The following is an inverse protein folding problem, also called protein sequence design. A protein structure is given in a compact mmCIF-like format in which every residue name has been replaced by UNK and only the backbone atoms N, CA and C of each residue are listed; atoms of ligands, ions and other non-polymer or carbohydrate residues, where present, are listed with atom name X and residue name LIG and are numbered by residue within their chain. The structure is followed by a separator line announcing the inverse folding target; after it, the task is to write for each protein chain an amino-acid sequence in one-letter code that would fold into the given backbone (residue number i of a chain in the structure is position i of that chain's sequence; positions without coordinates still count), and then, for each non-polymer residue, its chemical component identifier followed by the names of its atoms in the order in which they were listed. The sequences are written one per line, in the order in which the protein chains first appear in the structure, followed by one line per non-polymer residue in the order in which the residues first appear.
data_IF_191885415078
#
_entry.id   IF_191885415078
#
_cell.length_a   1.000
_cell.length_b   1.000
_cell.length_c   1.000
_cell.angle_alpha   90.00
_cell.angle_beta   90.00
_cell.angle_gamma   90.00
#
_symmetry.space_group_name_H-M   'P 1'
#
loop_
_entity.id
_entity.type
_entity.pdbx_description
1 polymer ?
#
# COMPACT_ATOMS: atom_id res chain seq x y z
N UNK A 1 -11.90 -19.24 18.79
CA UNK A 1 -13.02 -19.73 19.79
C UNK A 1 -14.81 -20.38 18.91
N UNK A 2 -15.36 -19.37 18.15
CA UNK A 2 -16.06 -19.73 17.33
C UNK A 2 -16.58 -21.24 16.43
N UNK A 3 -15.36 -21.52 16.16
CA UNK A 3 -15.20 -23.37 15.27
C UNK A 3 -15.04 -24.07 16.52
N UNK A 4 -14.56 -24.03 17.93
CA UNK A 4 -14.88 -24.95 18.69
C UNK A 4 -16.00 -24.96 19.42
N UNK A 5 -16.33 -23.96 19.85
CA UNK A 5 -18.02 -23.99 19.98
C UNK A 5 -18.88 -24.63 19.09
N UNK A 6 -18.63 -24.12 17.41
CA UNK A 6 -19.87 -25.41 16.90
C UNK A 6 -18.95 -26.16 15.94
N UNK A 7 -18.22 -26.50 16.19
CA UNK A 7 -17.42 -28.00 16.11
C UNK A 7 -17.31 -28.91 17.00
N UNK A 8 -17.06 -28.56 17.90
CA UNK A 8 -16.44 -29.25 19.33
C UNK A 8 -17.56 -29.40 20.19
N UNK A 9 -18.57 -28.54 20.24
CA UNK A 9 -19.79 -28.45 21.18
C UNK A 9 -18.75 -27.88 22.66
N UNK A 10 -17.91 -27.46 22.58
CA UNK A 10 -17.27 -26.79 23.93
C UNK A 10 -17.84 -25.42 24.08
N UNK A 11 -17.85 -25.58 25.66
CA UNK A 11 -18.61 -24.22 26.22
C UNK A 11 -17.44 -22.83 26.05
N UNK A 12 -18.04 -21.94 25.64
CA UNK A 12 -17.42 -20.34 25.42
C UNK A 12 -15.82 -20.60 27.09
N UNK A 13 -16.38 -20.97 28.05
CA UNK A 13 -15.48 -20.86 29.38
C UNK A 13 -14.27 -21.38 29.18
N UNK A 14 -14.74 -23.03 28.24
CA UNK A 14 -13.11 -23.69 28.14
C UNK A 14 -12.33 -23.27 27.16
N UNK A 15 -12.91 -22.44 26.34
CA UNK A 15 -11.73 -21.99 25.31
C UNK A 15 -11.20 -20.87 25.42
N UNK A 16 -9.65 -21.23 25.64
CA UNK A 16 -8.87 -19.67 25.57
C UNK A 16 -8.40 -19.55 24.35
N UNK A 17 -8.65 -17.94 23.74
CA UNK A 17 -7.53 -18.01 22.62
C UNK A 17 -6.10 -16.80 23.34
N UNK A 18 -5.00 -17.70 22.79
CA UNK A 18 -3.77 -17.18 23.11
C UNK A 18 -3.35 -16.72 21.55
N UNK A 19 -2.32 -15.76 21.47
CA UNK A 19 -1.16 -15.31 20.28
C UNK A 19 -0.19 -15.51 20.99
N UNK A 20 1.08 -15.23 20.38
CA UNK A 20 2.26 -15.63 20.25
C UNK A 20 3.07 -14.77 21.38
N UNK A 21 3.75 -15.01 22.51
CA UNK A 21 4.07 -13.78 23.53
C UNK A 21 2.94 -14.04 25.36
N UNK A 22 1.90 -14.53 24.82
CA UNK A 22 0.86 -14.53 25.79
C UNK A 22 1.08 -15.27 27.16
N UNK A 23 1.67 -15.16 28.14
CA UNK A 23 1.69 -16.04 29.18
C UNK A 23 0.38 -16.82 29.87
N UNK A 24 0.08 -18.56 30.09
CA UNK A 24 -0.78 -18.83 30.06
C UNK A 24 -0.54 -19.30 31.55
N UNK A 25 -1.88 -19.49 32.54
CA UNK A 25 -0.94 -20.16 33.91
C UNK A 25 -2.57 -21.16 33.66
N UNK A 26 -2.02 -22.08 34.03
CA UNK A 26 -3.04 -23.13 34.28
C UNK A 26 -2.99 -23.41 35.95
N UNK A 27 -4.19 -22.90 36.78
CA UNK A 27 -4.29 -23.11 38.39
C UNK A 27 -4.31 -24.48 39.16
N UNK A 28 -4.52 -25.03 40.17
CA UNK A 28 -4.59 -26.02 40.67
C UNK A 28 -5.47 -26.33 40.53
N UNK A 29 -6.73 -25.50 40.76
CA UNK A 29 -8.20 -25.56 40.57
C UNK A 29 -8.83 -25.97 38.91
N UNK A 30 -8.07 -26.15 38.49
CA UNK A 30 -7.91 -26.55 36.92
C UNK A 30 -8.78 -25.21 35.86
N UNK A 31 -8.75 -23.65 36.63
CA UNK A 31 -8.97 -22.82 35.78
C UNK A 31 -7.24 -22.23 34.71
N UNK A 32 -8.01 -21.94 33.80
CA UNK A 32 -6.84 -20.98 32.96
C UNK A 32 -6.98 -19.81 32.52
N UNK A 33 -6.30 -18.96 32.77
CA UNK A 33 -5.40 -17.58 32.25
C UNK A 33 -4.80 -16.84 32.07
N UNK A 34 -4.90 -16.16 30.78
CA UNK A 34 -3.42 -15.19 30.92
C UNK A 34 -3.13 -14.38 31.90
N UNK A 35 -1.81 -14.65 32.30
CA UNK A 35 -0.85 -14.04 33.74
C UNK A 35 -0.07 -12.88 32.89
N UNK A 36 0.12 -12.90 32.19
CA UNK A 36 0.89 -11.79 31.39
C UNK A 36 1.11 -11.66 29.36
N UNK A 37 2.34 -10.93 29.70
CA UNK A 37 2.72 -10.96 27.78
C UNK A 37 4.36 -11.00 28.04
N UNK A 38 4.89 -11.72 27.12
CA UNK A 38 6.11 -11.82 26.80
C UNK A 38 6.71 -10.86 25.59
N UNK A 39 7.23 -9.77 25.14
CA UNK A 39 8.39 -9.32 24.46
C UNK A 39 8.31 -10.77 23.58
N UNK A 40 7.71 -10.85 21.87
CA UNK A 40 8.20 -11.48 20.95
C UNK A 40 8.23 -10.62 19.68
N UNK A 41 9.30 -11.21 19.02
CA UNK A 41 9.47 -10.92 17.43
C UNK A 41 9.20 -11.74 16.29
N UNK A 42 9.02 -11.68 15.35
CA UNK A 42 8.37 -12.79 14.05
C UNK A 42 9.45 -12.52 13.50
N UNK A 43 9.81 -13.74 12.51
CA UNK A 43 11.39 -13.31 11.76
C UNK A 43 10.29 -14.08 10.35
N UNK A 44 9.99 -13.72 9.32
CA UNK A 44 9.06 -14.28 8.24
C UNK A 44 10.51 -14.59 7.08
N UNK A 45 10.40 -15.76 6.62
CA UNK A 45 10.73 -16.86 5.91
C UNK A 45 10.09 -16.91 4.32
N UNK A 46 9.90 -16.94 3.06
CA UNK A 46 10.19 -17.36 1.98
C UNK A 46 9.94 -18.52 2.05
N UNK A 47 9.27 -18.96 1.05
CA UNK A 47 9.13 -20.05 0.01
C UNK A 47 10.38 -20.96 0.10
N UNK A 48 11.58 -20.27 -0.03
CA UNK A 48 12.98 -20.87 -0.23
C UNK A 48 13.86 -20.77 0.94
N UNK A 49 13.46 -20.50 2.22
CA UNK A 49 13.76 -20.36 3.14
C UNK A 49 14.50 -19.14 3.69
N UNK A 50 15.02 -18.56 3.40
CA UNK A 50 15.32 -16.96 3.14
C UNK A 50 14.78 -15.45 3.98
N UNK A 51 15.24 -15.34 5.02
CA UNK A 51 14.34 -14.11 6.30
C UNK A 51 14.30 -13.15 5.17
N UNK A 52 12.99 -12.71 4.87
CA UNK A 52 12.57 -11.64 4.57
C UNK A 52 12.43 -10.28 5.12
N UNK A 53 13.13 -9.26 4.63
CA UNK A 53 13.00 -7.94 5.46
C UNK A 53 11.83 -7.41 5.69
N UNK A 54 11.49 -6.66 7.03
CA UNK A 54 10.18 -5.94 7.53
C UNK A 54 9.93 -4.84 6.74
N UNK A 55 10.96 -4.39 5.59
CA UNK A 55 10.40 -3.67 4.51
C UNK A 55 9.65 -3.61 3.67
N UNK A 56 9.90 -5.30 3.03
CA UNK A 56 9.30 -6.22 1.69
C UNK A 56 8.21 -6.49 2.33
N UNK A 57 7.56 -6.70 3.66
CA UNK A 57 6.93 -7.23 4.05
C UNK A 57 5.49 -6.25 4.19
N UNK A 58 6.38 -4.91 4.46
CA UNK A 58 5.76 -3.86 4.70
C UNK A 58 5.01 -3.10 4.02
N UNK A 59 5.95 -3.12 2.39
CA UNK A 59 5.37 -3.11 1.28
C UNK A 59 3.93 -4.06 0.10
N UNK A 60 4.57 -5.18 0.22
CA UNK A 60 3.55 -6.16 0.24
C UNK A 60 2.37 -5.88 0.47
N UNK A 61 2.66 -5.96 1.98
CA UNK A 61 1.10 -5.36 2.93
C UNK A 61 -0.03 -4.18 2.03
N UNK A 62 1.04 -3.37 2.21
CA UNK A 62 0.39 -1.50 1.66
C UNK A 62 -0.15 -2.08 0.31
N UNK A 63 0.76 -2.70 -0.79
CA UNK A 63 -0.04 -3.41 -1.90
C UNK A 63 -1.09 -3.94 -1.80
N UNK A 64 -1.12 -5.10 -0.85
CA UNK A 64 -2.82 -5.51 -0.90
C UNK A 64 -3.24 -4.79 -0.44
N UNK A 65 -3.38 -3.95 0.38
CA UNK A 65 -4.66 -3.07 0.83
C UNK A 65 -4.94 -2.09 0.25
N UNK A 66 -3.88 -1.41 -0.47
CA UNK A 66 -4.10 0.35 -0.95
C UNK A 66 -3.58 0.15 -2.72
N UNK A 67 -3.31 -0.79 -2.89
CA UNK A 67 -2.73 -1.20 -4.53
C UNK A 67 -1.90 -0.17 -5.03
N UNK A 68 -1.52 -0.10 -5.87
CA UNK A 68 -0.71 0.47 -6.93
C UNK A 68 -1.66 1.47 -8.04
N UNK A 69 -0.97 3.00 -8.34
CA UNK A 69 -1.45 3.71 -9.20
C UNK A 69 -0.13 3.96 -9.96
N UNK A 70 -0.01 3.94 -11.30
CA UNK A 70 0.96 4.06 -12.09
C UNK A 70 0.74 5.11 -13.11
N UNK A 71 1.50 6.48 -13.49
CA UNK A 71 1.27 7.48 -14.29
C UNK A 71 2.76 6.84 -15.47
N UNK A 72 2.16 6.93 -16.29
CA UNK A 72 3.39 7.21 -17.38
C UNK A 72 3.05 8.06 -18.23
N UNK A 73 4.48 9.10 -18.53
CA UNK A 73 4.64 10.15 -19.09
C UNK A 73 5.50 9.96 -20.17
N UNK A 74 5.39 10.50 -21.09
CA UNK A 74 5.88 10.67 -22.62
C UNK A 74 6.28 11.71 -23.02
N UNK A 75 7.56 12.32 -22.64
CA UNK A 75 7.75 13.77 -22.86
C UNK A 75 9.32 13.95 -23.56
N UNK A 76 9.18 14.67 -24.22
CA UNK A 76 10.15 15.34 -25.80
C UNK A 76 11.12 15.66 -25.36
N UNK A 77 12.35 15.31 -25.20
CA UNK A 77 13.76 15.35 -24.98
C UNK A 77 13.98 16.82 -25.43
N UNK A 78 13.35 17.50 -26.41
CA UNK A 78 14.48 18.52 -26.99
C UNK A 78 13.16 19.94 -26.53
N UNK A 79 11.98 19.62 -26.05
CA UNK A 79 10.88 20.71 -25.42
C UNK A 79 10.73 20.46 -24.06
N UNK A 80 11.30 19.03 -23.30
CA UNK A 80 10.52 18.61 -22.44
C UNK A 80 9.16 18.84 -21.97
N UNK A 81 8.20 18.95 -23.14
CA UNK A 81 7.09 18.86 -23.17
C UNK A 81 6.14 17.55 -23.38
N UNK A 82 4.97 17.00 -22.58
CA UNK A 82 4.36 16.14 -23.02
C UNK A 82 3.56 16.06 -24.50
N UNK A 83 4.52 14.73 -25.07
CA UNK A 83 4.16 14.04 -26.22
C UNK A 83 2.75 13.40 -26.81
N UNK A 84 1.89 12.78 -25.46
CA UNK A 84 0.65 12.84 -25.62
C UNK A 84 0.28 12.27 -24.33
N UNK A 85 -1.18 12.26 -24.27
CA UNK A 85 -1.80 12.18 -22.52
C UNK A 85 -1.60 10.76 -21.82
N UNK A 86 -1.15 11.66 -20.43
CA UNK A 86 -0.58 10.49 -19.45
C UNK A 86 -1.23 9.30 -19.42
N UNK A 87 -0.72 8.34 -19.66
CA UNK A 87 -1.52 7.03 -19.77
C UNK A 87 -1.00 6.56 -17.71
N UNK A 88 -2.03 6.03 -17.34
CA UNK A 88 -2.85 5.75 -16.08
C UNK A 88 -3.19 4.12 -15.93
N UNK A 89 -2.05 3.63 -15.04
CA UNK A 89 -2.52 2.17 -14.30
C UNK A 89 -2.72 1.62 -13.11
N UNK A 90 -3.83 1.31 -13.06
CA UNK A 90 -3.82 0.90 -11.50
C UNK A 90 -4.52 -0.53 -10.98
N UNK A 91 -4.32 -0.97 -10.06
CA UNK A 91 -3.87 -2.80 -9.67
C UNK A 91 -4.22 -2.26 -8.26
N UNK A 92 -5.33 -3.16 -7.75
CA UNK A 92 -6.13 -3.42 -6.37
C UNK A 92 -6.37 -2.39 -5.61
N UNK A 93 -6.68 -0.87 -6.24
CA UNK A 93 -6.66 0.16 -5.77
C UNK A 93 -8.46 1.02 -6.10
N UNK A 94 -8.27 1.54 -7.20
CA UNK A 94 -9.40 1.55 -8.19
C UNK A 94 -10.14 1.03 -9.10
N UNK A 95 -11.27 0.98 -10.42
CA UNK A 95 -11.72 0.16 -10.65
C UNK A 95 -11.58 1.98 -12.41
N UNK A 96 -10.62 1.80 -12.81
CA UNK A 96 -10.69 3.27 -13.96
C UNK A 96 -12.09 3.50 -14.77
N UNK A 97 -12.25 2.69 -15.13
CA UNK A 97 -13.54 2.80 -16.02
C UNK A 97 -14.71 3.60 -15.02
N UNK A 98 -14.98 3.52 -13.79
CA UNK A 98 -15.68 3.84 -13.02
C UNK A 98 -15.58 5.36 -12.23
N UNK A 99 -13.93 5.82 -12.33
CA UNK A 99 -13.42 6.92 -12.17
C UNK A 99 -12.38 7.39 -13.13
N UNK A 100 -13.36 7.74 -14.07
CA UNK A 100 -13.20 8.74 -15.30
C UNK A 100 -13.42 10.46 -14.58
N UNK A 101 -13.71 11.13 -13.69
CA UNK A 101 -13.34 12.37 -13.47
C UNK A 101 -12.10 12.49 -12.41
N UNK A 102 -11.84 11.38 -11.37
CA UNK A 102 -10.81 11.68 -10.62
C UNK A 102 -9.13 11.15 -11.45
N UNK A 103 -9.36 10.61 -12.79
CA UNK A 103 -8.46 10.55 -14.03
C UNK A 103 -8.13 11.38 -14.32
N UNK A 104 -9.39 12.45 -14.91
CA UNK A 104 -9.67 13.29 -15.48
C UNK A 104 -8.54 14.52 -15.20
N UNK A 105 -9.24 14.57 -13.79
CA UNK A 105 -8.41 15.75 -13.14
C UNK A 105 -6.91 15.62 -12.43
N UNK A 106 -6.50 14.10 -12.85
CA UNK A 106 -4.95 13.80 -12.53
C UNK A 106 -4.21 14.23 -13.79
N UNK A 107 -5.01 13.76 -14.90
CA UNK A 107 -4.14 13.92 -16.16
C UNK A 107 -4.13 15.15 -16.62
N UNK A 108 -5.49 16.27 -15.97
CA UNK A 108 -5.09 17.93 -16.23
C UNK A 108 -3.98 18.27 -15.72
N UNK A 109 -4.15 17.96 -14.06
CA UNK A 109 -2.81 18.15 -13.10
C UNK A 109 -1.49 18.14 -14.01
N UNK A 110 -1.42 16.93 -14.31
CA UNK A 110 0.25 16.29 -14.69
C UNK A 110 0.48 17.36 -15.89
N UNK A 111 -0.38 17.51 -16.94
CA UNK A 111 -0.24 17.98 -17.94
C UNK A 111 0.32 19.50 -17.77
N UNK A 112 -0.73 20.47 -16.54
CA UNK A 112 -0.08 21.64 -16.58
C UNK A 112 0.95 21.62 -15.45
N UNK A 113 1.57 20.54 -14.66
CA UNK A 113 2.79 20.24 -13.61
C UNK A 113 3.78 20.35 -15.02
N UNK A 114 3.91 18.95 -15.74
CA UNK A 114 5.13 19.15 -16.68
C UNK A 114 5.30 20.69 -17.78
N UNK A 115 4.02 21.44 -18.00
CA UNK A 115 4.32 22.15 -18.72
C UNK A 115 5.35 23.54 -17.79
N UNK A 116 5.01 23.62 -16.81
CA UNK A 116 5.60 24.95 -15.58
C UNK A 116 6.60 24.26 -15.34
N UNK A 117 7.06 23.11 -15.16
CA UNK A 117 8.56 22.43 -14.38
C UNK A 117 9.36 22.55 -15.90
N UNK A 118 8.95 22.42 -17.01
CA UNK A 118 9.79 23.24 -18.63
C UNK A 118 10.21 23.98 -18.68
N UNK A 119 9.33 24.90 -18.09
CA UNK A 119 9.95 26.60 -17.65
C UNK A 119 11.39 26.71 -16.61
N UNK A 120 10.92 25.71 -16.00
CA UNK A 120 12.11 25.84 -14.15
C UNK A 120 13.25 24.90 -14.44
N UNK A 121 13.38 24.02 -15.83
CA UNK A 121 14.60 23.03 -16.00
C UNK A 121 14.51 22.55 -15.07
N UNK A 122 13.87 21.74 -14.28
CA UNK A 122 13.98 20.98 -12.78
C UNK A 122 14.07 19.45 -13.31
N UNK A 123 15.32 19.14 -12.34
CA UNK A 123 15.40 17.75 -12.32
C UNK A 123 14.39 16.88 -12.73
N UNK A 124 14.79 15.82 -13.75
CA UNK A 124 14.13 14.73 -13.88
C UNK A 124 13.39 13.57 -12.90
N UNK A 125 14.58 13.68 -11.51
CA UNK A 125 14.52 13.26 -10.19
C UNK A 125 13.29 14.03 -9.38
N UNK A 126 13.46 15.05 -9.31
CA UNK A 126 12.76 15.79 -8.59
C UNK A 126 10.92 15.68 -8.98
N UNK A 127 11.10 16.12 -10.48
CA UNK A 127 9.50 16.02 -11.30
C UNK A 127 8.99 14.97 -10.33
N UNK A 128 10.02 13.71 -10.72
CA UNK A 128 9.01 12.37 -10.59
C UNK A 128 8.89 12.56 -9.04
N UNK A 129 9.91 12.76 -7.86
CA UNK A 129 8.83 13.06 -6.76
C UNK A 129 7.65 13.81 -6.19
N UNK A 130 7.99 14.93 -7.10
CA UNK A 130 6.96 16.16 -6.89
C UNK A 130 5.61 15.62 -7.42
N UNK A 131 5.83 14.84 -8.74
CA UNK A 131 4.21 13.93 -9.32
C UNK A 131 4.14 13.25 -8.00
N UNK A 132 4.80 11.94 -7.42
CA UNK A 132 4.53 11.20 -6.92
C UNK A 132 3.85 11.38 -5.78
N UNK A 133 4.17 12.82 -5.05
CA UNK A 133 3.77 13.22 -3.58
C UNK A 133 2.52 14.17 -3.96
N UNK A 134 2.27 15.11 -5.26
CA UNK A 134 1.17 15.43 -5.23
C UNK A 134 -0.19 14.92 -6.10
N UNK A 135 0.44 14.09 -6.34
CA UNK A 135 -0.48 12.82 -6.85
C UNK A 135 -1.38 12.16 -5.78
N UNK A 136 -0.43 11.52 -4.84
CA UNK A 136 -0.71 10.73 -3.60
C UNK A 136 -1.82 11.42 -2.88
N UNK A 137 -1.32 12.93 -3.08
CA UNK A 137 -2.50 13.61 -2.08
C UNK A 137 -3.65 13.80 -2.69
N UNK A 138 -3.52 14.13 -4.35
CA UNK A 138 -5.10 14.04 -4.95
C UNK A 138 -6.07 12.80 -4.56
N UNK A 139 -4.59 11.62 -4.80
CA UNK A 139 -5.79 10.36 -4.70
C UNK A 139 -6.38 9.79 -2.62
N UNK A 140 -5.72 10.66 -2.10
CA UNK A 140 -6.02 10.45 -0.51
C UNK A 140 -7.44 11.32 -0.64
N UNK A 141 -7.15 12.80 -0.70
CA UNK A 141 -8.23 13.44 -0.84
C UNK A 141 -10.04 13.26 -1.68
N UNK A 142 -9.33 12.40 -2.45
CA UNK A 142 -10.68 11.92 -3.38
C UNK A 142 -10.52 10.54 -3.23
N UNK A 143 -10.54 9.93 -2.09
CA UNK A 143 -11.00 8.38 -2.20
C UNK A 143 -10.96 8.12 -0.59
N UNK A 144 -9.67 8.64 -0.25
CA UNK A 144 -8.98 8.22 1.11
C UNK A 144 -8.17 7.33 1.55
N UNK A 145 -7.95 6.85 -0.01
CA UNK A 145 -6.68 5.72 0.17
C UNK A 145 -5.47 5.95 -0.08
N UNK A 146 -4.33 5.65 -0.31
CA UNK A 146 -2.50 6.07 0.00
C UNK A 146 -2.28 4.72 -0.79
N UNK A 147 -2.16 4.55 -2.25
CA UNK A 147 -1.92 3.79 -2.79
C UNK A 147 -0.71 3.88 -3.28
N UNK A 148 0.66 3.16 -3.43
CA UNK A 148 1.62 3.30 -4.27
C UNK A 148 1.69 3.73 -5.72
N UNK A 149 2.15 5.35 -5.08
CA UNK A 149 2.09 5.71 -6.95
C UNK A 149 3.37 6.18 -7.34
N UNK A 150 3.34 5.30 -8.49
CA UNK A 150 5.12 5.37 -9.38
C UNK A 150 4.69 6.09 -10.34
N UNK A 151 5.36 7.20 -10.70
CA UNK A 151 5.78 8.10 -11.47
C UNK A 151 6.96 7.04 -12.47
N UNK A 152 6.41 6.99 -14.49
CA UNK A 152 7.45 6.76 -15.01
C UNK A 152 7.61 7.23 -16.07
N UNK A 153 8.85 8.39 -16.55
CA UNK A 153 8.98 9.10 -17.71
C UNK A 153 9.92 8.84 -18.54
N UNK A 154 9.11 8.62 -19.38
CA UNK A 154 10.14 8.58 -21.10
C UNK A 154 10.56 9.41 -21.80
N UNK A 155 11.87 10.04 -21.54
CA UNK A 155 12.13 10.97 -22.69
C UNK A 155 12.44 10.34 -24.16
N UNK A 156 11.71 11.19 -25.11
CA UNK A 156 12.18 10.46 -26.63
C UNK A 156 12.16 11.86 -27.45
#
# INVERSE_FOLDING_TARGET
AEMAQKGLGLKRENILVADSGDIIELTKDKQIRKSGRIQVGSILYDNTGHTVHDAVVKDRLHISTEGIFIIVLTISKKTGRLLKTPDVISRGFIYLKDSEELIGKIRHYLRTKTDREVERQIELADLKQEIKDDVSHLLFDSTGHTPIVIPVVNKV
#
